data_IF_584450737044
#
_entry.id   IF_584450737044
#
_cell.length_a   1.000
_cell.length_b   1.000
_cell.length_c   1.000
_cell.angle_alpha   90.00
_cell.angle_beta   90.00
_cell.angle_gamma   90.00
#
_symmetry.space_group_name_H-M   'P 1'
#
loop_
_entity.id
_entity.type
_entity.pdbx_description
1 polymer ?
#
# COMPACT_ATOMS: atom_id res chain seq x y z
N UNK A 1 41.08 38.61 -28.49
CA UNK A 1 40.81 39.31 -27.33
C UNK A 1 41.05 38.03 -26.52
N UNK A 2 42.46 37.58 -25.99
CA UNK A 2 42.78 36.20 -25.56
C UNK A 2 41.69 35.86 -23.48
N UNK A 3 41.53 35.45 -23.14
CA UNK A 3 42.03 34.59 -21.45
C UNK A 3 41.25 33.91 -21.22
N UNK A 4 41.03 32.16 -21.51
CA UNK A 4 42.17 31.31 -20.57
C UNK A 4 41.89 31.43 -18.57
N UNK A 5 41.85 29.74 -18.75
CA UNK A 5 41.72 28.89 -17.37
C UNK A 5 40.81 29.44 -16.38
N UNK A 6 40.59 27.86 -15.77
CA UNK A 6 41.38 26.32 -14.95
C UNK A 6 40.35 25.11 -14.86
N UNK A 7 40.84 24.35 -15.08
CA UNK A 7 41.08 23.16 -14.90
C UNK A 7 40.72 22.83 -13.23
N UNK A 8 40.30 22.38 -12.42
CA UNK A 8 40.29 21.66 -11.07
C UNK A 8 39.82 20.41 -11.46
N UNK A 9 41.08 18.95 -11.33
CA UNK A 9 40.55 18.03 -11.21
C UNK A 9 40.74 17.93 -9.62
N UNK A 10 39.47 16.96 -9.02
CA UNK A 10 39.89 16.32 -7.73
C UNK A 10 39.53 15.33 -7.49
N UNK A 11 40.96 14.52 -8.02
CA UNK A 11 40.73 13.30 -7.51
C UNK A 11 40.12 12.82 -6.65
N UNK A 12 39.51 11.74 -6.40
CA UNK A 12 40.07 10.65 -5.85
C UNK A 12 39.20 10.73 -4.45
N UNK A 13 37.93 9.82 -4.11
CA UNK A 13 37.74 9.27 -3.03
C UNK A 13 36.51 8.36 -2.75
N UNK A 14 36.84 7.21 -3.01
CA UNK A 14 35.94 6.39 -2.49
C UNK A 14 34.82 5.83 -3.04
N UNK A 15 34.37 5.52 -4.50
CA UNK A 15 33.65 4.16 -4.90
C UNK A 15 32.51 3.96 -4.19
N UNK A 16 31.53 5.16 -4.11
CA UNK A 16 30.03 4.60 -3.64
C UNK A 16 29.54 4.18 -4.96
N UNK A 17 29.54 3.22 -5.49
CA UNK A 17 28.56 2.36 -6.70
C UNK A 17 27.13 2.54 -5.62
N UNK A 18 26.59 4.45 -6.19
CA UNK A 18 25.17 4.17 -5.81
C UNK A 18 24.40 3.23 -6.61
N UNK A 19 24.05 1.90 -6.60
CA UNK A 19 22.78 1.40 -6.93
C UNK A 19 21.90 1.97 -7.15
N UNK A 20 21.34 2.88 -8.11
CA UNK A 20 20.29 3.25 -8.55
C UNK A 20 19.01 2.67 -8.86
N UNK A 21 18.63 2.11 -7.59
CA UNK A 21 17.48 1.65 -7.48
C UNK A 21 16.23 2.16 -8.42
N UNK A 22 16.55 2.47 -9.88
CA UNK A 22 15.32 3.09 -10.63
C UNK A 22 14.58 2.00 -10.87
N UNK A 23 13.13 1.96 -9.66
CA UNK A 23 12.04 0.83 -10.05
C UNK A 23 11.07 1.66 -11.27
N UNK A 24 11.63 1.15 -11.98
CA UNK A 24 11.39 1.80 -13.74
C UNK A 24 9.68 0.73 -13.62
N UNK A 25 8.76 1.10 -14.38
CA UNK A 25 7.08 0.27 -14.62
C UNK A 25 7.87 -0.59 -15.34
N UNK A 26 8.55 -1.01 -15.92
CA UNK A 26 8.93 -2.90 -16.76
C UNK A 26 9.28 -3.77 -15.41
N UNK A 27 9.64 -3.35 -14.63
CA UNK A 27 10.21 -4.39 -13.20
C UNK A 27 8.49 -4.87 -12.67
N UNK A 28 7.51 -3.85 -12.74
CA UNK A 28 6.71 -4.25 -12.28
C UNK A 28 5.93 -4.95 -13.02
N UNK A 29 5.95 -4.70 -14.05
CA UNK A 29 5.31 -5.11 -15.14
C UNK A 29 5.96 -6.79 -15.64
N UNK A 30 6.98 -7.02 -15.20
CA UNK A 30 6.98 -9.06 -15.33
C UNK A 30 7.11 -9.50 -14.61
N UNK A 31 7.02 -8.64 -12.99
CA UNK A 31 6.26 -9.79 -11.78
C UNK A 31 5.06 -10.06 -11.90
N UNK A 32 4.09 -8.97 -12.69
CA UNK A 32 2.60 -9.21 -12.38
C UNK A 32 2.24 -9.82 -13.73
N UNK A 33 3.07 -9.90 -14.85
CA UNK A 33 2.49 -10.74 -16.33
C UNK A 33 3.33 -12.18 -16.48
N UNK A 34 4.00 -12.66 -16.30
CA UNK A 34 4.55 -13.81 -16.25
C UNK A 34 3.59 -15.20 -16.23
N UNK A 35 2.51 -14.81 -15.56
CA UNK A 35 1.99 -16.11 -15.80
C UNK A 35 0.57 -16.15 -16.68
N UNK A 36 0.11 -14.73 -17.77
CA UNK A 36 -1.27 -14.44 -18.55
C UNK A 36 -1.30 -15.49 -19.28
N UNK A 37 -0.45 -16.22 -20.30
CA UNK A 37 -0.24 -16.93 -21.33
C UNK A 37 0.03 -18.59 -21.17
N UNK A 38 -1.09 -18.74 -20.30
CA UNK A 38 -1.42 -20.65 -20.48
C UNK A 38 -3.00 -20.26 -20.75
N UNK A 39 -2.97 -21.17 -21.70
CA UNK A 39 -4.06 -21.34 -22.27
C UNK A 39 -5.24 -21.90 -21.31
N UNK A 40 -6.58 -21.16 -20.81
CA UNK A 40 -7.20 -21.30 -20.07
C UNK A 40 -8.11 -22.83 -20.27
N UNK A 41 -7.46 -24.27 -20.15
CA UNK A 41 -8.12 -25.34 -19.89
C UNK A 41 -9.34 -25.34 -18.81
N UNK A 42 -10.21 -25.32 -19.12
CA UNK A 42 -11.81 -25.51 -18.05
C UNK A 42 -11.15 -26.51 -16.79
N UNK A 43 -10.96 -25.66 -15.96
CA UNK A 43 -11.23 -26.80 -14.65
C UNK A 43 -11.71 -27.23 -13.97
N UNK A 44 -12.05 -27.83 -13.20
CA UNK A 44 -13.36 -28.16 -12.19
C UNK A 44 -13.04 -27.19 -10.94
N UNK A 45 -14.75 -26.78 -10.88
CA UNK A 45 -14.53 -25.46 -9.81
C UNK A 45 -13.88 -25.91 -8.31
N UNK A 46 -13.58 -27.36 -8.09
CA UNK A 46 -12.61 -27.67 -7.00
C UNK A 46 -11.02 -27.37 -7.35
N UNK A 47 -10.65 -27.43 -8.39
CA UNK A 47 -9.38 -27.07 -8.84
C UNK A 47 -8.79 -26.03 -8.80
N UNK A 48 -10.07 -25.06 -9.50
CA UNK A 48 -10.41 -23.70 -9.32
C UNK A 48 -9.99 -22.81 -8.01
N UNK A 49 -10.84 -23.77 -7.03
CA UNK A 49 -10.71 -23.14 -5.74
C UNK A 49 -9.45 -23.59 -4.72
N UNK A 50 -8.81 -24.36 -5.07
CA UNK A 50 -7.41 -24.96 -4.61
C UNK A 50 -6.19 -23.85 -5.21
N UNK A 51 -6.68 -23.88 -6.37
CA UNK A 51 -5.05 -22.51 -6.98
C UNK A 51 -5.56 -21.49 -6.66
N UNK A 52 -6.49 -21.07 -6.31
CA UNK A 52 -7.02 -19.75 -5.79
C UNK A 52 -6.32 -19.59 -4.09
N UNK A 53 -6.93 -20.48 -3.54
CA UNK A 53 -5.93 -20.79 -2.01
C UNK A 53 -4.60 -20.57 -2.08
N UNK A 54 -4.11 -21.40 -2.89
CA UNK A 54 -2.63 -21.93 -3.22
C UNK A 54 -1.64 -20.44 -3.72
N UNK A 55 -2.52 -20.04 -4.73
CA UNK A 55 -1.86 -18.73 -4.85
C UNK A 55 -2.15 -17.16 -4.01
N UNK A 56 -3.04 -17.50 -2.93
CA UNK A 56 -3.21 -16.51 -1.88
C UNK A 56 -1.97 -16.28 -0.70
N UNK A 57 -1.69 -18.01 -0.51
CA UNK A 57 -0.69 -18.29 0.06
C UNK A 57 0.32 -18.49 -0.38
N UNK A 58 0.95 -18.26 -1.65
CA UNK A 58 1.89 -17.60 -2.58
C UNK A 58 2.20 -16.43 -2.21
N UNK A 59 1.18 -15.84 -2.75
CA UNK A 59 1.51 -14.22 -2.54
C UNK A 59 1.58 -13.42 -1.42
N UNK A 60 0.99 -14.46 -0.31
CA UNK A 60 1.19 -13.93 1.53
C UNK A 60 2.60 -13.94 2.35
N UNK A 61 3.40 -15.32 1.56
CA UNK A 61 4.88 -16.00 1.41
C UNK A 61 5.40 -14.72 0.83
N UNK A 62 5.25 -14.00 -0.37
CA UNK A 62 6.28 -13.20 -1.48
C UNK A 62 5.67 -11.92 -0.58
N UNK A 63 5.07 -11.28 -0.13
CA UNK A 63 4.94 -10.65 0.22
C UNK A 63 5.95 -10.43 2.04
N UNK A 64 6.10 -11.68 2.89
CA UNK A 64 6.55 -11.86 4.01
C UNK A 64 7.98 -12.05 3.55
N UNK A 65 8.29 -12.47 2.16
CA UNK A 65 9.82 -12.18 2.44
C UNK A 65 10.24 -11.32 1.79
N UNK A 66 9.52 -10.40 1.03
CA UNK A 66 10.10 -9.19 0.66
C UNK A 66 10.11 -7.84 1.76
N UNK A 67 9.32 -8.13 3.00
CA UNK A 67 9.17 -7.30 3.77
C UNK A 67 10.58 -7.31 4.73
N UNK A 68 10.66 -9.02 4.54
CA UNK A 68 11.68 -9.49 5.73
C UNK A 68 13.05 -9.20 4.79
N UNK A 69 13.13 -9.08 3.47
CA UNK A 69 14.43 -8.46 2.76
C UNK A 69 14.58 -6.88 2.91
N UNK A 70 13.24 -6.30 2.72
CA UNK A 70 13.83 -5.15 3.51
C UNK A 70 14.52 -4.62 4.67
N UNK A 71 13.31 -5.47 5.63
CA UNK A 71 14.32 -4.98 6.61
C UNK A 71 15.51 -5.64 6.94
N UNK A 72 15.77 -6.44 5.89
CA UNK A 72 17.37 -7.12 6.39
C UNK A 72 18.38 -5.71 5.34
N UNK A 73 18.04 -5.57 4.09
CA UNK A 73 18.14 -4.94 3.45
C UNK A 73 18.39 -2.97 4.16
N UNK A 74 17.27 -2.36 5.04
CA UNK A 74 17.50 -1.59 5.72
C UNK A 74 18.32 -1.81 7.09
N UNK A 75 18.87 -2.87 7.45
CA UNK A 75 19.82 -3.39 8.48
C UNK A 75 21.02 -3.45 8.21
N UNK A 76 21.60 -3.49 6.65
CA UNK A 76 23.12 -3.38 5.95
C UNK A 76 23.34 -2.01 5.54
N UNK A 77 22.31 -1.05 5.68
CA UNK A 77 22.20 0.09 4.72
C UNK A 77 22.81 1.42 6.31
N UNK A 78 23.09 0.48 7.20
CA UNK A 78 23.08 2.12 7.92
C UNK A 78 24.14 1.25 9.55
N UNK A 79 25.54 1.94 9.26
CA UNK A 79 26.27 2.42 10.08
C UNK A 79 26.44 2.85 11.54
N UNK A 80 24.93 3.64 11.32
CA UNK A 80 25.08 4.61 12.31
C UNK A 80 23.42 5.00 12.99
N UNK A 81 22.72 3.99 12.22
CA UNK A 81 21.44 4.23 12.92
C UNK A 81 20.56 3.32 12.37
N UNK A 82 20.04 1.97 12.26
CA UNK A 82 19.45 0.88 12.01
C UNK A 82 18.04 2.04 11.15
N UNK A 83 17.51 1.52 10.24
CA UNK A 83 16.06 2.38 9.36
C UNK A 83 15.43 1.55 10.24
N UNK A 84 14.17 2.04 11.12
CA UNK A 84 13.26 1.84 12.10
C UNK A 84 12.13 1.61 11.09
N UNK A 85 11.62 0.12 10.45
CA UNK A 85 10.66 0.30 9.72
C UNK A 85 9.58 0.84 11.05
N UNK A 86 8.26 1.57 9.94
CA UNK A 86 7.43 2.22 10.94
C UNK A 86 5.85 1.31 10.29
N UNK A 87 5.21 0.95 11.15
CA UNK A 87 4.17 0.24 10.97
C UNK A 87 2.72 0.73 10.70
N UNK A 88 1.54 1.45 10.46
CA UNK A 88 0.71 1.89 10.62
C UNK A 88 -0.41 1.13 10.50
N UNK A 89 -1.25 1.33 11.34
CA UNK A 89 -2.48 0.44 11.41
C UNK A 89 -3.68 1.21 11.83
N UNK A 90 -4.77 1.28 11.54
CA UNK A 90 -6.01 1.86 11.42
C UNK A 90 -6.73 1.75 12.59
N UNK A 91 -7.10 2.61 13.44
CA UNK A 91 -7.51 2.10 14.45
C UNK A 91 -9.46 2.55 14.53
N UNK A 92 -9.90 1.56 14.14
CA UNK A 92 -11.73 1.64 13.75
C UNK A 92 -12.58 1.99 14.97
N UNK A 93 -12.83 2.85 15.24
CA UNK A 93 -13.77 2.91 16.79
C UNK A 93 -12.79 2.90 17.85
N UNK A 94 -11.77 3.14 17.93
CA UNK A 94 -11.05 2.82 19.36
C UNK A 94 -10.81 1.14 19.72
N UNK A 95 -11.70 0.12 19.14
CA UNK A 95 -11.61 -1.08 19.37
C UNK A 95 -10.47 -2.16 18.88
N UNK A 96 -8.98 -1.48 19.43
CA UNK A 96 -8.11 -2.27 19.39
C UNK A 96 -7.94 -3.83 19.75
N UNK A 97 -8.51 -4.22 20.50
CA UNK A 97 -8.40 -5.53 21.09
C UNK A 97 -8.42 -6.50 20.00
N UNK A 98 -9.66 -6.27 18.85
CA UNK A 98 -9.84 -7.70 18.02
C UNK A 98 -9.97 -7.18 16.64
N UNK A 99 -8.79 -7.63 15.74
CA UNK A 99 -9.21 -7.60 14.31
C UNK A 99 -10.13 -8.69 14.31
N UNK A 100 -11.00 -7.85 13.35
CA UNK A 100 -12.59 -8.06 12.30
C UNK A 100 -12.19 -8.44 11.41
N UNK A 101 -12.52 -9.72 10.74
CA UNK A 101 -12.31 -10.35 9.34
C UNK A 101 -13.04 -11.29 9.00
N UNK A 102 -12.78 -12.42 8.28
CA UNK A 102 -13.39 -13.77 8.18
C UNK A 102 -13.69 -14.49 9.61
N UNK A 103 -12.66 -14.38 10.54
CA UNK A 103 -12.76 -14.76 11.77
C UNK A 103 -12.08 -13.59 12.46
N UNK A 104 -12.86 -13.13 13.96
CA UNK A 104 -12.16 -12.44 14.68
C UNK A 104 -11.25 -12.48 15.42
N UNK A 105 -9.91 -12.26 15.73
CA UNK A 105 -8.85 -12.59 15.65
C UNK A 105 -8.33 -11.20 16.92
N UNK A 106 -7.80 -12.29 18.61
CA UNK A 106 -6.85 -10.64 19.00
C UNK A 106 -5.89 -9.89 18.56
N UNK A 107 -5.75 -8.87 18.73
CA UNK A 107 -5.08 -7.98 17.98
C UNK A 107 -3.85 -8.28 18.67
N UNK A 108 -3.92 -8.58 20.12
CA UNK A 108 -2.40 -8.41 20.81
C UNK A 108 -0.82 -9.52 20.59
N UNK A 109 -1.54 -10.35 20.16
CA UNK A 109 -0.33 -11.44 19.44
C UNK A 109 0.19 -10.76 18.34
N UNK A 110 -0.80 -10.33 17.10
CA UNK A 110 -0.24 -9.35 15.91
C UNK A 110 0.51 -8.29 16.06
N UNK A 111 0.13 -7.19 17.69
CA UNK A 111 1.05 -6.35 17.86
C UNK A 111 2.09 -6.68 18.42
N UNK A 112 2.36 -7.54 19.10
CA UNK A 112 3.53 -8.19 19.55
C UNK A 112 4.11 -8.54 18.74
N UNK A 113 4.09 -9.43 17.66
CA UNK A 113 4.86 -9.87 17.08
C UNK A 113 5.14 -8.49 16.02
N UNK A 114 4.45 -7.88 15.26
CA UNK A 114 4.64 -6.58 14.65
C UNK A 114 6.17 -5.47 15.30
N UNK A 115 5.67 -5.35 16.44
CA UNK A 115 6.78 -4.12 17.38
C UNK A 115 7.81 -4.90 17.23
N UNK A 116 8.22 -6.16 17.58
CA UNK A 116 9.44 -7.40 17.04
C UNK A 116 10.50 -6.30 15.86
N UNK A 117 9.40 -6.02 14.54
CA UNK A 117 10.38 -5.89 13.65
C UNK A 117 9.93 -4.36 13.03
N UNK A 118 9.14 -3.65 13.43
CA UNK A 118 8.41 -2.26 13.43
C UNK A 118 8.49 -1.62 14.49
N UNK A 119 8.48 0.34 14.21
CA UNK A 119 7.81 0.93 15.26
C UNK A 119 6.28 1.21 14.91
N UNK A 120 5.10 0.77 15.79
CA UNK A 120 4.06 0.58 15.23
C UNK A 120 3.23 1.32 15.80
N UNK A 121 2.66 2.42 14.71
CA UNK A 121 1.60 3.47 15.19
C UNK A 121 0.33 3.14 14.71
N UNK A 122 -0.41 3.55 15.64
CA UNK A 122 -2.34 3.74 15.38
C UNK A 122 -2.35 4.78 14.49
N UNK A 123 -3.49 4.77 13.77
CA UNK A 123 -3.71 5.94 13.06
C UNK A 123 -5.35 5.76 12.57
N UNK A 124 -5.57 7.14 12.87
CA UNK A 124 -7.22 7.52 12.14
C UNK A 124 -7.58 7.14 11.00
N UNK A 125 -8.72 5.90 11.07
CA UNK A 125 -8.83 5.15 9.59
C UNK A 125 -10.00 5.99 9.27
N UNK A 126 -10.17 7.75 9.85
CA UNK A 126 -11.52 8.31 8.90
C UNK A 126 -11.44 8.15 7.68
N UNK A 127 -12.46 7.81 6.88
CA UNK A 127 -12.60 8.08 4.77
C UNK A 127 -11.55 7.25 4.63
N UNK A 128 -10.91 6.34 5.16
CA UNK A 128 -10.06 5.58 4.21
C UNK A 128 -9.91 4.62 2.84
N UNK A 129 -11.42 4.14 3.48
CA UNK A 129 -12.70 3.23 2.36
C UNK A 129 -13.51 4.14 1.12
N UNK A 130 -13.24 5.44 1.44
CA UNK A 130 -14.24 6.26 0.45
C UNK A 130 -13.84 7.33 0.21
N UNK A 131 -12.47 7.38 0.03
CA UNK A 131 -11.52 8.55 -0.42
C UNK A 131 -10.18 7.56 -1.44
N UNK A 132 -10.07 8.25 -2.81
CA UNK A 132 -9.13 7.44 -3.63
C UNK A 132 -7.68 7.83 -3.30
N UNK A 133 -6.79 6.83 -3.21
CA UNK A 133 -5.71 6.51 -2.46
C UNK A 133 -4.87 7.54 -3.75
N UNK A 134 -5.07 7.56 -5.09
CA UNK A 134 -4.50 8.18 -6.10
C UNK A 134 -5.44 10.05 -6.23
N UNK A 135 -6.04 10.03 -5.84
CA UNK A 135 -6.67 11.67 -6.36
C UNK A 135 -7.07 12.38 -5.31
N UNK A 136 -7.15 11.72 -4.01
CA UNK A 136 -7.98 12.13 -3.26
C UNK A 136 -9.46 12.64 -3.32
N UNK A 137 -10.43 11.89 -4.09
CA UNK A 137 -11.69 12.16 -4.30
C UNK A 137 -12.87 11.29 -3.45
N UNK A 138 -13.93 11.44 -3.76
CA UNK A 138 -14.81 10.41 -2.95
C UNK A 138 -15.00 9.28 -4.06
N UNK A 139 -14.89 8.07 -3.06
CA UNK A 139 -15.08 7.01 -4.60
C UNK A 139 -16.57 6.51 -3.73
N UNK A 140 -17.24 5.39 -5.11
CA UNK A 140 -18.05 4.71 -4.09
C UNK A 140 -17.86 3.14 -4.39
N UNK A 141 -19.05 2.88 -3.77
CA UNK A 141 -18.72 1.22 -3.89
C UNK A 141 -19.36 0.17 -5.00
N UNK A 142 -18.61 -0.34 -5.77
CA UNK A 142 -18.84 -1.08 -7.30
C UNK A 142 -20.34 -0.97 -7.56
N UNK A 143 -21.30 -1.39 -8.08
CA UNK A 143 -22.36 -2.08 -8.49
C UNK A 143 -21.80 -3.10 -9.26
N UNK A 144 -22.43 -4.68 -9.23
CA UNK A 144 -22.52 -5.69 -10.02
C UNK A 144 -23.77 -6.10 -9.46
N UNK A 145 -23.85 -6.95 -10.91
CA UNK A 145 -25.52 -7.58 -11.41
C UNK A 145 -25.18 -9.11 -10.29
N UNK A 146 -26.48 -9.14 -9.85
CA UNK A 146 -26.52 -10.33 -9.02
C UNK A 146 -26.95 -11.71 -9.91
N UNK A 147 -27.03 -12.82 -9.50
CA UNK A 147 -27.62 -13.89 -10.01
C UNK A 147 -28.89 -13.63 -11.04
N UNK A 148 -29.81 -13.12 -10.12
CA UNK A 148 -31.28 -12.44 -10.31
C UNK A 148 -31.04 -11.12 -11.24
N UNK A 149 -30.02 -10.84 -12.29
CA UNK A 149 -29.69 -9.49 -12.48
C UNK A 149 -29.97 -8.16 -12.30
N UNK A 150 -30.50 -8.43 -10.65
CA UNK A 150 -30.67 -7.28 -9.49
C UNK A 150 -29.21 -6.64 -9.36
N UNK A 151 -29.08 -5.21 -9.27
CA UNK A 151 -28.39 -4.46 -9.29
C UNK A 151 -27.57 -4.55 -7.40
N UNK A 152 -26.55 -4.81 -7.28
CA UNK A 152 -26.18 -4.85 -6.02
C UNK A 152 -25.05 -4.18 -5.40
N UNK A 153 -24.54 -4.06 -4.45
CA UNK A 153 -23.28 -3.27 -4.05
C UNK A 153 -22.25 -4.39 -3.70
N UNK A 154 -21.33 -4.31 -4.21
CA UNK A 154 -20.09 -5.15 -4.09
C UNK A 154 -19.23 -4.45 -3.14
N UNK A 155 -19.45 -5.22 -1.68
CA UNK A 155 -18.54 -4.47 -0.21
C UNK A 155 -17.14 -4.53 -0.64
N UNK A 156 -16.52 -5.31 -1.52
CA UNK A 156 -14.92 -5.48 -1.52
C UNK A 156 -14.14 -4.40 -2.72
N UNK A 157 -15.34 -4.13 -3.31
CA UNK A 157 -14.63 -2.97 -4.74
C UNK A 157 -15.72 -1.64 -4.84
N UNK A 158 -14.41 -0.50 -4.51
CA UNK A 158 -15.24 0.43 -4.84
C UNK A 158 -14.28 1.46 -6.34
N UNK A 159 -15.10 2.53 -7.13
CA UNK A 159 -14.68 2.69 -8.08
C UNK A 159 -14.78 4.08 -7.68
N UNK A 160 -13.99 4.83 -8.76
CA UNK A 160 -13.16 6.33 -8.42
C UNK A 160 -13.92 7.05 -9.86
N UNK A 161 -14.84 7.81 -9.79
CA UNK A 161 -15.57 8.85 -10.52
C UNK A 161 -15.19 10.50 -11.06
N UNK A 162 -13.81 10.33 -10.18
CA UNK A 162 -12.90 11.49 -11.18
C UNK A 162 -12.65 10.85 -12.59
N UNK A 163 -13.17 12.02 -13.33
CA UNK A 163 -12.63 11.93 -14.68
C UNK A 163 -10.95 11.76 -14.95
N UNK A 164 -10.40 13.15 -13.64
CA UNK A 164 -8.93 13.60 -13.77
C UNK A 164 -7.92 12.23 -12.94
N UNK A 165 -8.43 11.84 -12.78
CA UNK A 165 -7.98 10.51 -11.47
C UNK A 165 -6.78 10.09 -11.78
N UNK A 166 -5.40 9.69 -12.15
CA UNK A 166 -4.07 8.97 -12.52
C UNK A 166 -4.88 7.49 -13.16
N UNK A 167 -5.41 6.98 -12.11
CA UNK A 167 -5.68 5.77 -12.58
C UNK A 167 -6.79 5.59 -13.23
N UNK A 168 -7.87 6.57 -13.45
CA UNK A 168 -8.81 6.64 -14.44
C UNK A 168 -8.23 6.81 -15.84
N UNK A 169 -7.08 7.51 -16.03
CA UNK A 169 -6.26 7.68 -17.07
C UNK A 169 -5.67 6.82 -17.25
N UNK A 170 -5.19 5.89 -16.73
CA UNK A 170 -4.79 4.56 -16.94
C UNK A 170 -5.80 3.51 -17.04
N UNK A 171 -7.14 3.25 -17.24
CA UNK A 171 -8.15 3.04 -17.17
C UNK A 171 -8.50 1.50 -15.93
N UNK A 172 -7.99 1.94 -15.00
CA UNK A 172 -8.36 1.36 -13.71
C UNK A 172 -8.67 1.93 -12.66
N UNK A 173 -10.37 2.31 -13.01
CA UNK A 173 -11.06 2.98 -12.62
C UNK A 173 -12.03 2.16 -10.63
N UNK A 174 -11.62 0.90 -11.16
CA UNK A 174 -11.77 0.13 -10.12
C UNK A 174 -10.67 -0.79 -9.41
N UNK A 175 -10.97 -0.56 -7.76
CA UNK A 175 -10.08 -0.95 -6.81
C UNK A 175 -10.49 -1.82 -5.63
N UNK A 176 -9.72 -3.11 -5.46
CA UNK A 176 -10.00 -3.84 -3.93
C UNK A 176 -10.14 -2.84 -2.99
N UNK A 177 -11.25 -2.60 -2.33
CA UNK A 177 -11.36 -1.74 -0.67
C UNK A 177 -10.53 -1.97 0.07
N UNK A 178 -9.91 -3.04 0.43
CA UNK A 178 -9.19 -3.15 1.64
C UNK A 178 -7.81 -2.40 1.32
N UNK A 179 -7.48 -3.11 -0.10
CA UNK A 179 -6.26 -2.36 -0.94
C UNK A 179 -6.11 -0.73 -0.45
N UNK A 180 -7.11 -0.29 -1.09
CA UNK A 180 -7.29 0.97 -0.99
C UNK A 180 -7.10 1.74 0.05
N UNK A 181 -8.01 1.34 1.70
CA UNK A 181 -7.96 1.17 2.41
C UNK A 181 -6.49 0.96 3.27
N UNK A 182 -5.67 0.10 2.76
CA UNK A 182 -4.29 0.15 3.16
C UNK A 182 -3.31 0.97 3.02
N UNK A 183 -3.87 1.39 1.36
CA UNK A 183 -2.91 2.60 0.95
C UNK A 183 -3.20 3.73 1.35
N UNK A 184 -4.50 3.90 1.67
CA UNK A 184 -4.66 5.41 2.87
C UNK A 184 -4.02 5.55 4.05
N UNK A 185 -4.28 4.23 5.07
CA UNK A 185 -3.69 4.02 6.41
C UNK A 185 -2.33 4.37 6.07
N UNK A 186 -1.47 3.90 5.26
CA UNK A 186 0.00 4.23 4.79
C UNK A 186 0.34 5.88 4.68
N UNK A 187 -0.79 6.10 3.65
CA UNK A 187 -0.39 7.86 3.19
C UNK A 187 -0.66 8.92 4.86
N UNK A 188 -1.86 8.13 5.59
CA UNK A 188 -2.00 9.43 6.60
C UNK A 188 -1.18 9.09 8.06
N UNK A 189 -0.79 8.03 8.20
CA UNK A 189 0.26 7.76 8.90
C UNK A 189 1.63 8.68 8.37
N UNK A 190 2.08 8.38 6.99
CA UNK A 190 2.94 8.71 6.77
C UNK A 190 2.88 10.48 6.59
N UNK A 191 1.98 11.06 6.15
CA UNK A 191 1.64 12.25 6.12
C UNK A 191 1.81 13.30 7.74
N UNK A 192 1.05 12.47 8.54
CA UNK A 192 1.16 12.95 10.42
C UNK A 192 2.59 12.91 10.70
N UNK A 193 3.02 11.64 10.28
CA UNK A 193 4.95 11.80 10.68
C UNK A 193 5.49 13.24 10.31
N UNK A 194 5.80 12.95 9.27
CA UNK A 194 6.80 13.83 8.02
C UNK A 194 5.94 15.54 8.86
N UNK A 195 4.56 15.99 9.33
CA UNK A 195 4.23 16.89 9.25
C UNK A 195 5.12 17.53 10.60
N UNK A 196 5.27 18.94 10.66
CA UNK A 196 5.42 19.41 12.02
C UNK A 196 4.73 19.67 12.88
N UNK A 197 3.16 19.72 12.29
CA UNK A 197 2.44 19.95 12.99
C UNK A 197 1.45 18.35 13.32
N UNK A 198 2.12 17.42 13.52
CA UNK A 198 1.63 16.25 13.38
C UNK A 198 -0.08 15.71 12.61
N UNK A 199 -0.30 17.04 11.73
CA UNK A 199 -1.50 17.22 11.04
C UNK A 199 -1.53 15.60 9.90
N UNK A 200 -2.87 15.53 9.39
CA UNK A 200 -3.17 14.76 8.39
C UNK A 200 -3.13 15.58 7.47
N UNK A 201 -3.08 14.87 6.15
CA UNK A 201 -3.73 15.72 5.26
C UNK A 201 -5.13 16.35 4.82
N UNK A 202 -5.76 17.63 4.12
CA UNK A 202 -7.02 17.82 4.33
C UNK A 202 -8.12 16.80 3.75
N UNK A 203 -8.21 15.94 3.33
CA UNK A 203 -8.63 15.03 2.36
C UNK A 203 -9.29 14.05 3.90
N UNK A 204 -8.38 14.08 4.68
CA UNK A 204 -8.36 12.85 5.81
C UNK A 204 -8.58 13.61 7.21
N UNK A 205 -8.17 14.65 7.15
CA UNK A 205 -8.95 15.36 8.53
C UNK A 205 -10.57 14.80 8.73
N UNK A 206 -11.00 15.31 10.07
CA UNK A 206 -12.10 15.27 10.53
C UNK A 206 -12.26 16.88 10.54
N UNK A 207 -12.65 17.27 9.85
CA UNK A 207 -13.50 18.97 10.38
C UNK A 207 -14.72 18.36 11.39
N UNK A 208 -13.50 18.91 12.60
CA UNK A 208 -14.69 18.92 14.26
C UNK A 208 -15.38 20.27 13.41
N UNK A 209 -16.90 19.59 12.93
CA UNK A 209 -17.80 20.78 13.57
C UNK A 209 -17.77 21.38 14.85
N UNK A 210 -17.24 22.08 15.44
CA UNK A 210 -17.72 22.89 16.75
C UNK A 210 -19.23 22.70 17.71
N UNK A 211 -19.81 22.73 16.97
CA UNK A 211 -21.46 22.46 16.87
C UNK A 211 -21.84 20.90 16.95
N UNK A 212 -21.31 20.21 17.48
CA UNK A 212 -22.25 18.89 17.81
C UNK A 212 -21.75 18.49 18.80
#
# INVERSE_FOLDING_TARGET
MLQEYSDTATSRGNGETFVKYEMTANKVGNAVLSNRRKKRKKLSVKKLQKGRATGQIRLKKLHQHLVASEARSAATMSTFNKPKMVSFIGNWRRNTQYLRGHSTRSMKPYMSTLSTRSTVRLVDEYNSTKICCSCFKETQKQLARDEDNRMKRNLGAVTCFNPECPKRLAKQTTMNRDEQGASNIALFGFSALVSLDNKVLPPFSRVQNPDK
#
